data_IF_908077690057
#
_entry.id   IF_908077690057
#
_cell.length_a   1.000
_cell.length_b   1.000
_cell.length_c   1.000
_cell.angle_alpha   90.00
_cell.angle_beta   90.00
_cell.angle_gamma   90.00
#
_symmetry.space_group_name_H-M   'P 1'
#
loop_
_entity.id
_entity.type
_entity.pdbx_description
1 polymer ?
#
# COMPACT_ATOMS: atom_id res chain seq x y z
N UNK A 1 11.85 9.65 15.55
CA UNK A 1 12.67 9.22 14.44
C UNK A 1 12.09 9.84 13.44
N UNK A 2 12.52 9.87 11.96
CA UNK A 2 11.49 10.07 10.98
C UNK A 2 11.54 9.48 9.97
N UNK A 3 10.42 8.60 10.12
CA UNK A 3 10.45 7.78 8.85
C UNK A 3 10.83 8.21 7.55
N UNK A 4 12.13 7.90 6.88
CA UNK A 4 12.76 8.15 5.26
C UNK A 4 12.23 7.35 4.27
N UNK A 5 11.03 7.38 4.16
CA UNK A 5 10.71 6.56 3.21
C UNK A 5 11.54 7.25 1.36
N UNK A 6 11.92 6.59 0.69
CA UNK A 6 12.56 6.98 -0.40
C UNK A 6 11.77 7.14 -1.95
N UNK A 7 11.54 8.14 -2.37
CA UNK A 7 11.08 7.88 -3.91
C UNK A 7 11.15 6.72 -4.84
N UNK A 8 12.48 5.87 -4.41
CA UNK A 8 12.81 4.71 -5.02
C UNK A 8 11.91 3.58 -4.59
N UNK A 9 11.77 3.38 -3.56
CA UNK A 9 11.23 2.19 -2.63
C UNK A 9 9.64 2.41 -3.11
N UNK A 10 9.34 3.47 -3.53
CA UNK A 10 7.69 3.77 -3.70
C UNK A 10 7.68 3.13 -5.50
N UNK A 11 8.94 4.02 -6.36
CA UNK A 11 8.85 3.55 -7.40
C UNK A 11 8.53 1.63 -7.53
N UNK A 12 9.42 1.52 -7.07
CA UNK A 12 10.18 -0.07 -7.04
C UNK A 12 8.47 -0.80 -6.78
N UNK A 13 7.86 -0.65 -5.76
CA UNK A 13 6.43 -0.75 -5.30
C UNK A 13 5.74 -1.09 -6.38
N UNK A 14 5.67 0.31 -7.37
CA UNK A 14 4.69 1.06 -7.93
C UNK A 14 4.37 0.30 -9.37
N UNK A 15 5.68 0.25 -9.50
CA UNK A 15 6.40 0.05 -11.38
C UNK A 15 5.92 -1.44 -11.65
N UNK A 16 4.80 -2.55 -11.18
CA UNK A 16 4.75 -3.58 -11.84
C UNK A 16 3.20 -3.52 -12.23
N UNK A 17 2.47 -2.27 -11.61
CA UNK A 17 1.00 -1.86 -12.36
C UNK A 17 1.21 -0.66 -12.70
N UNK A 18 2.50 0.34 -12.50
CA UNK A 18 2.18 1.62 -13.90
C UNK A 18 2.91 1.71 -15.04
N UNK A 19 4.11 0.53 -14.63
CA UNK A 19 5.14 0.84 -15.78
C UNK A 19 6.40 2.13 -15.36
N UNK A 20 7.22 1.67 -15.74
CA UNK A 20 8.70 2.51 -15.62
C UNK A 20 8.96 3.69 -16.47
N UNK A 21 8.15 4.19 -17.82
CA UNK A 21 8.17 5.18 -17.93
C UNK A 21 6.94 6.24 -17.80
N UNK A 22 6.05 5.75 -17.17
CA UNK A 22 4.59 6.86 -16.23
C UNK A 22 5.16 6.92 -15.42
N UNK A 23 6.02 6.55 -14.54
CA UNK A 23 6.08 6.60 -13.20
C UNK A 23 7.75 7.48 -13.30
N UNK A 24 8.54 7.06 -13.91
CA UNK A 24 9.70 8.13 -14.39
C UNK A 24 9.17 9.57 -15.21
N UNK A 25 7.86 9.45 -15.20
CA UNK A 25 7.71 11.04 -15.91
C UNK A 25 6.47 12.03 -15.59
N UNK A 26 6.37 11.10 -13.88
CA UNK A 26 5.33 11.80 -12.95
C UNK A 26 5.83 12.19 -11.35
N UNK A 27 5.55 13.17 -11.14
CA UNK A 27 6.06 13.42 -9.67
C UNK A 27 5.83 12.18 -8.52
N UNK A 28 4.45 11.66 -8.88
CA UNK A 28 3.94 10.32 -7.69
C UNK A 28 4.62 9.79 -6.91
N UNK A 29 5.85 9.28 -7.25
CA UNK A 29 6.83 8.87 -6.22
C UNK A 29 7.30 9.30 -5.61
N UNK A 30 7.55 10.83 -5.67
CA UNK A 30 8.19 11.77 -5.13
C UNK A 30 7.18 12.51 -3.81
N UNK A 31 5.58 12.87 -4.67
CA UNK A 31 4.73 13.20 -3.77
C UNK A 31 4.39 12.16 -2.87
N UNK A 32 4.14 10.80 -3.16
CA UNK A 32 3.42 9.89 -2.49
C UNK A 32 4.95 9.55 -1.33
N UNK A 33 6.02 9.63 -1.27
CA UNK A 33 7.15 9.27 -0.48
C UNK A 33 7.17 10.42 1.03
N UNK A 34 6.93 11.84 0.17
CA UNK A 34 6.93 12.84 0.75
C UNK A 34 5.75 12.54 1.86
N UNK A 35 4.53 12.57 1.73
CA UNK A 35 3.56 12.47 1.95
C UNK A 35 3.68 11.27 3.21
N UNK A 36 4.69 10.15 2.99
CA UNK A 36 4.63 8.98 3.85
C UNK A 36 5.56 9.64 4.84
N UNK A 37 6.59 9.90 4.24
CA UNK A 37 7.56 10.49 5.50
C UNK A 37 6.89 11.50 6.35
N UNK A 38 6.28 11.77 6.22
CA UNK A 38 5.38 12.55 7.39
C UNK A 38 4.43 11.67 8.25
N UNK A 39 4.22 10.60 8.41
CA UNK A 39 3.75 10.55 9.23
C UNK A 39 4.39 10.22 10.40
N UNK A 40 3.23 10.69 11.61
CA UNK A 40 3.60 10.69 12.89
C UNK A 40 2.31 9.72 13.67
N UNK A 41 2.73 8.95 14.90
CA UNK A 41 2.11 7.96 15.19
C UNK A 41 1.43 8.86 16.17
N UNK A 42 1.88 9.95 16.75
CA UNK A 42 1.09 10.76 17.87
C UNK A 42 0.11 12.00 17.12
N UNK A 43 0.24 11.65 15.89
CA UNK A 43 -0.93 13.21 15.18
C UNK A 43 -1.72 12.40 14.40
N UNK A 44 -1.59 11.15 13.89
CA UNK A 44 -2.21 10.60 12.65
C UNK A 44 -2.38 9.55 13.35
N UNK A 45 -3.58 8.60 12.88
CA UNK A 45 -4.16 7.21 12.27
C UNK A 45 -3.32 6.82 11.07
N UNK A 46 -3.02 5.51 10.98
CA UNK A 46 -2.52 4.97 9.62
C UNK A 46 -3.59 4.83 8.84
N UNK A 47 -5.09 4.71 9.30
CA UNK A 47 -6.36 5.06 8.27
C UNK A 47 -6.55 6.64 7.87
N UNK A 48 -5.91 7.51 8.45
CA UNK A 48 -6.24 8.86 7.54
C UNK A 48 -4.42 8.83 7.06
N UNK A 49 -3.96 8.12 7.54
CA UNK A 49 -2.52 8.48 6.38
C UNK A 49 -2.80 7.91 5.38
N UNK A 50 -3.32 6.07 5.11
CA UNK A 50 -3.95 5.69 4.34
C UNK A 50 -4.70 6.51 3.19
N UNK A 51 -6.03 7.20 3.66
CA UNK A 51 -6.48 8.15 2.90
C UNK A 51 -5.59 9.52 2.28
N UNK A 52 -4.91 9.97 2.89
CA UNK A 52 -3.84 10.94 2.67
C UNK A 52 -3.27 10.69 1.22
N UNK A 53 -2.36 9.04 1.56
CA UNK A 53 -1.61 8.87 0.47
C UNK A 53 -2.44 8.51 -1.09
N UNK A 54 -4.02 7.71 -0.71
CA UNK A 54 -4.90 7.83 -1.74
C UNK A 54 -5.22 8.91 -2.46
N UNK A 55 -5.65 10.06 -1.68
CA UNK A 55 -5.79 11.34 -2.42
C UNK A 55 -4.68 11.68 -3.09
N UNK A 56 -3.50 11.63 -2.79
CA UNK A 56 -2.12 12.27 -3.30
C UNK A 56 -2.09 11.58 -4.75
N UNK A 57 -2.10 10.02 -4.45
CA UNK A 57 -2.09 9.28 -5.95
C UNK A 57 -2.95 9.06 -6.69
N UNK A 58 -4.15 9.71 -6.27
CA UNK A 58 -5.20 9.99 -7.04
C UNK A 58 -4.87 11.19 -7.96
N UNK A 59 -4.90 12.19 -7.02
CA UNK A 59 -4.49 13.92 -7.82
C UNK A 59 -3.36 13.48 -8.97
N UNK A 60 -1.90 13.23 -8.14
CA UNK A 60 -1.19 12.61 -9.46
C UNK A 60 -1.55 11.92 -10.79
N UNK A 61 -2.14 11.28 -10.40
CA UNK A 61 -2.67 10.25 -11.63
C UNK A 61 -3.73 10.98 -12.69
N UNK A 62 -4.40 11.65 -11.56
CA UNK A 62 -5.50 12.83 -12.49
C UNK A 62 -4.70 13.85 -13.46
N UNK A 63 -4.26 14.15 -12.57
CA UNK A 63 -3.18 15.55 -13.42
C UNK A 63 -2.50 14.95 -14.41
N UNK A 64 -2.26 13.65 -14.52
CA UNK A 64 -0.92 13.16 -15.43
C UNK A 64 -2.30 12.74 -16.22
N UNK A 65 -3.28 11.54 -16.33
CA UNK A 65 -3.72 11.13 -17.48
C UNK A 65 -5.11 11.61 -17.90
N UNK A 66 -5.76 12.80 -17.10
CA UNK A 66 -6.75 13.50 -17.00
C UNK A 66 -8.46 12.38 -16.73
N UNK A 67 -9.72 13.06 -17.15
CA UNK A 67 -10.76 12.52 -17.03
C UNK A 67 -10.76 11.36 -17.23
N UNK A 68 -10.23 10.51 -18.43
CA UNK A 68 -10.08 9.30 -18.96
C UNK A 68 -9.36 8.15 -18.37
N UNK A 69 -8.72 8.63 -17.06
CA UNK A 69 -7.76 7.65 -16.33
C UNK A 69 -7.07 6.27 -17.62
N UNK A 70 -6.96 6.88 -18.47
CA UNK A 70 -6.08 5.82 -19.19
C UNK A 70 -4.83 5.83 -19.41
N UNK A 71 -3.60 4.97 -18.42
CA UNK A 71 -2.59 4.70 -18.89
C UNK A 71 -2.12 3.97 -19.91
N UNK A 72 -1.41 4.47 -20.55
CA UNK A 72 -0.43 3.62 -21.82
C UNK A 72 0.53 3.02 -21.72
N UNK A 73 0.88 1.36 -21.37
CA UNK A 73 1.95 0.95 -21.33
C UNK A 73 3.03 1.12 -22.08
N UNK A 74 4.23 1.21 -21.45
CA UNK A 74 5.04 0.59 -22.56
C UNK A 74 5.02 -0.84 -23.79
N UNK A 75 4.83 -1.57 -23.19
CA UNK A 75 4.35 -2.47 -24.11
C UNK A 75 3.00 -2.22 -24.90
N UNK A 76 2.83 -0.87 -25.26
CA UNK A 76 1.28 -0.56 -25.99
C UNK A 76 -0.02 -0.66 -25.23
N UNK A 77 -0.19 -1.77 -24.58
CA UNK A 77 -1.29 -1.92 -23.82
C UNK A 77 -2.23 -0.46 -22.80
N UNK A 78 -3.12 -0.41 -23.60
CA UNK A 78 -4.08 0.88 -22.64
C UNK A 78 -5.08 -0.08 -21.53
N UNK A 79 -4.41 0.95 -20.55
CA UNK A 79 -4.80 0.18 -19.22
C UNK A 79 -6.36 1.72 -18.79
N UNK A 80 -7.56 0.98 -18.44
CA UNK A 80 -8.28 1.94 -17.82
C UNK A 80 -8.37 1.70 -16.38
N UNK A 81 -7.39 2.93 -15.28
CA UNK A 81 -7.41 3.18 -14.01
C UNK A 81 -8.77 3.43 -13.61
N UNK A 82 -8.81 2.11 -12.56
CA UNK A 82 -10.62 2.05 -11.71
C UNK A 82 -9.89 2.57 -9.88
N UNK A 83 -11.07 3.24 -9.41
CA UNK A 83 -10.95 3.53 -8.30
C UNK A 83 -10.02 2.45 -7.24
N UNK A 84 -10.54 1.06 -7.82
CA UNK A 84 -10.33 -0.39 -6.55
C UNK A 84 -8.57 -0.15 -7.18
N UNK A 85 -7.87 0.04 -8.15
CA UNK A 85 -6.85 0.14 -8.76
C UNK A 85 -5.79 1.40 -7.69
N UNK A 86 -6.30 2.24 -7.96
CA UNK A 86 -5.97 3.37 -7.09
C UNK A 86 -5.69 2.56 -5.17
N UNK A 87 -7.24 2.33 -4.97
CA UNK A 87 -6.76 1.81 -3.45
C UNK A 87 -5.69 0.84 -3.68
N UNK A 88 -5.57 -0.43 -4.20
CA UNK A 88 -4.07 -1.22 -4.24
C UNK A 88 -2.92 -0.50 -4.94
N UNK A 89 -2.96 0.84 -5.28
CA UNK A 89 -1.54 1.49 -5.48
C UNK A 89 -1.09 1.67 -3.70
N UNK A 90 -2.41 2.87 -3.09
CA UNK A 90 -1.82 3.15 -1.76
C UNK A 90 -2.02 2.10 -0.92
N UNK A 91 -2.78 0.85 -0.61
CA UNK A 91 -2.11 0.10 -0.09
C UNK A 91 -0.56 -0.67 -0.78
N UNK A 92 -0.14 -0.65 -1.29
CA UNK A 92 1.36 -1.22 -1.25
C UNK A 92 2.52 0.34 -1.32
N UNK A 93 2.07 1.08 -1.36
CA UNK A 93 2.70 2.29 -1.08
C UNK A 93 2.73 2.83 0.65
N UNK A 94 1.23 2.29 1.15
CA UNK A 94 1.25 2.19 2.72
C UNK A 94 2.12 0.92 3.40
N UNK A 95 2.20 -0.28 2.65
CA UNK A 95 3.27 -1.30 2.92
C UNK A 95 3.94 -0.81 3.23
N UNK A 96 5.12 0.16 1.96
CA UNK A 96 6.44 0.51 3.03
C UNK A 96 6.63 1.33 3.97
N UNK A 97 5.39 1.99 4.91
CA UNK A 97 5.49 2.56 5.43
C UNK A 97 5.66 1.35 7.05
N UNK A 98 4.23 0.01 6.79
CA UNK A 98 4.53 -0.63 7.78
C UNK A 98 5.94 -1.60 7.43
N UNK A 99 6.44 -1.64 6.40
CA UNK A 99 7.85 -2.18 6.29
C UNK A 99 8.83 -1.36 7.41
N UNK A 100 8.54 -0.11 7.00
CA UNK A 100 10.15 0.96 7.59
C UNK A 100 9.52 0.74 9.53
N UNK A 101 8.63 0.63 9.60
CA UNK A 101 8.12 0.83 10.94
C UNK A 101 8.56 -0.03 12.14
N UNK A 102 9.12 0.59 12.93
CA UNK A 102 9.96 -0.23 14.41
C UNK A 102 8.58 -0.57 14.92
N UNK A 103 9.03 -2.13 15.75
CA UNK A 103 7.97 -2.93 16.15
C UNK A 103 7.36 -2.00 17.59
N UNK A 104 7.94 -1.23 17.92
CA UNK A 104 7.80 -0.04 19.01
C UNK A 104 6.77 0.84 18.81
N UNK A 105 6.83 1.19 17.40
CA UNK A 105 5.65 2.04 16.74
C UNK A 105 3.96 1.45 16.32
N UNK A 106 4.54 -0.01 16.11
CA UNK A 106 3.13 -0.35 15.60
C UNK A 106 2.78 -1.53 16.26
N UNK A 107 2.58 -1.72 17.61
CA UNK A 107 2.41 -2.76 18.44
C UNK A 107 1.28 -3.20 18.34
N UNK A 108 0.71 -4.72 18.11
CA UNK A 108 -0.12 -5.61 18.36
C UNK A 108 -1.83 -4.79 18.06
N UNK A 109 -1.66 -4.46 19.19
CA UNK A 109 -3.12 -3.17 19.78
C UNK A 109 -3.59 -2.42 18.65
N UNK A 110 -2.63 -2.05 17.84
CA UNK A 110 -3.05 -0.80 16.93
C UNK A 110 -2.86 -1.50 15.37
N UNK A 111 -2.00 -2.45 15.09
CA UNK A 111 -2.10 -3.09 13.68
C UNK A 111 -3.08 -4.14 13.63
N UNK A 112 -3.50 -4.72 14.59
CA UNK A 112 -4.70 -5.78 14.51
C UNK A 112 -5.71 -5.32 13.81
N UNK A 113 -6.76 -3.92 14.93
CA UNK A 113 -8.14 -3.60 14.64
C UNK A 113 -7.99 -3.03 13.13
N UNK A 114 -6.77 -1.89 13.12
CA UNK A 114 -6.65 -1.51 11.86
C UNK A 114 -6.75 -2.35 10.85
N UNK A 115 -5.92 -3.78 10.96
CA UNK A 115 -6.10 -4.82 9.61
C UNK A 115 -7.47 -5.34 9.59
N UNK A 116 -8.23 -5.45 10.42
CA UNK A 116 -9.43 -6.19 10.56
C UNK A 116 -10.51 -4.89 10.03
N UNK A 117 -10.41 -3.77 10.22
CA UNK A 117 -11.40 -2.61 9.98
C UNK A 117 -10.94 -2.18 8.01
N UNK A 118 -9.68 -2.23 8.04
CA UNK A 118 -9.02 -1.34 6.94
C UNK A 118 -9.33 -2.65 5.61
N UNK A 119 -9.57 -3.70 6.14
CA UNK A 119 -9.00 -5.25 4.93
C UNK A 119 -8.44 -5.11 3.76
N UNK A 120 -6.94 -3.89 4.22
CA UNK A 120 -6.13 -3.64 2.89
C UNK A 120 -5.07 -4.88 3.31
N UNK A 121 -4.40 -5.30 2.29
CA UNK A 121 -4.01 -6.63 2.10
C UNK A 121 -2.35 -6.20 2.49
N UNK A 122 -1.79 -5.05 2.59
CA UNK A 122 -0.39 -4.84 3.09
C UNK A 122 -0.75 -5.06 5.08
N UNK A 123 -1.64 -4.62 5.39
CA UNK A 123 -1.83 -4.45 6.77
C UNK A 123 -2.23 -6.12 7.46
N UNK A 124 -2.49 -7.00 6.74
CA UNK A 124 -2.85 -8.19 7.11
C UNK A 124 -1.18 -8.77 6.78
N UNK A 125 -0.76 -8.40 5.91
CA UNK A 125 0.91 -8.94 5.50
C UNK A 125 1.47 -9.20 6.58
N UNK A 126 1.19 -7.26 6.95
CA UNK A 126 2.18 -6.84 8.43
C UNK A 126 1.90 -7.83 9.62
N UNK A 127 0.84 -8.02 9.44
CA UNK A 127 0.32 -8.63 10.99
C UNK A 127 0.58 -9.91 11.02
N UNK A 128 0.30 -10.77 9.69
CA UNK A 128 0.76 -12.05 10.01
C UNK A 128 2.53 -12.54 9.77
N UNK A 129 3.37 -12.11 9.11
CA UNK A 129 4.52 -11.93 9.73
C UNK A 129 5.29 -11.29 10.50
N UNK A 130 4.41 -10.65 11.03
CA UNK A 130 5.34 -9.75 12.62
C UNK A 130 4.82 -10.37 13.81
N UNK A 131 3.31 -10.86 13.56
CA UNK A 131 2.95 -11.45 14.97
C UNK A 131 2.09 -12.28 14.62
N UNK A 132 1.95 -13.39 13.57
CA UNK A 132 1.21 -14.45 13.08
C UNK A 132 1.93 -15.70 14.25
N UNK A 133 3.12 -15.79 15.26
CA UNK A 133 3.16 -16.98 15.80
C UNK A 133 2.73 -16.19 17.25
N UNK A 134 2.51 -15.10 17.11
CA UNK A 134 1.76 -14.67 18.67
C UNK A 134 -0.12 -14.88 18.51
N UNK A 135 -0.35 -14.54 17.62
CA UNK A 135 -2.12 -14.94 16.84
C UNK A 135 -2.69 -16.33 17.17
N UNK A 136 -3.63 -16.15 17.82
CA UNK A 136 -4.57 -17.45 18.21
C UNK A 136 -4.74 -18.15 16.66
N UNK A 137 -5.09 -19.67 16.37
CA UNK A 137 -4.88 -20.30 15.24
C UNK A 137 -6.05 -19.41 14.52
N UNK A 138 -7.05 -20.47 14.80
CA UNK A 138 -8.68 -19.73 14.51
C UNK A 138 -8.07 -18.35 14.07
N UNK A 139 -7.69 -16.56 14.65
CA UNK A 139 -7.80 -15.85 14.06
C UNK A 139 -6.76 -15.95 12.36
N UNK A 140 -5.70 -16.55 12.66
CA UNK A 140 -4.47 -16.73 11.55
C UNK A 140 -5.60 -17.40 10.39
N UNK A 141 -5.79 -18.11 10.74
CA UNK A 141 -6.47 -19.12 9.66
C UNK A 141 -7.83 -18.08 9.19
N UNK A 142 -8.71 -17.34 9.88
CA UNK A 142 -9.25 -16.44 9.32
C UNK A 142 -9.08 -15.37 8.14
N UNK A 143 -7.70 -14.38 8.68
CA UNK A 143 -6.93 -13.54 8.34
C UNK A 143 -6.77 -14.05 6.45
N UNK A 144 -6.15 -15.49 6.87
CA UNK A 144 -5.63 -16.15 5.83
C UNK A 144 -6.62 -16.33 4.42
N UNK A 145 -7.96 -16.97 5.31
CA UNK A 145 -9.08 -16.61 4.21
C UNK A 145 -9.61 -15.84 3.74
N UNK A 146 -9.66 -14.50 4.09
CA UNK A 146 -9.86 -13.32 3.72
C UNK A 146 -9.47 -12.79 2.61
N UNK A 147 -7.36 -13.04 3.13
CA UNK A 147 -6.88 -12.76 2.07
C UNK A 147 -6.74 -13.21 0.73
N UNK A 148 -6.70 -14.56 0.37
CA UNK A 148 -7.48 -15.50 -0.52
C UNK A 148 -8.14 -15.10 -0.73
N UNK A 149 -9.35 -14.64 -0.88
CA UNK A 149 -10.91 -14.91 -0.84
C UNK A 149 -11.04 -13.00 -1.32
N UNK A 150 -10.48 -12.42 -1.03
CA UNK A 150 -10.29 -10.60 -1.46
C UNK A 150 -9.19 -10.50 -2.63
N UNK A 151 -8.45 -10.90 -2.52
CA UNK A 151 -7.00 -10.49 -3.51
C UNK A 151 -6.42 -11.61 -4.66
N UNK A 152 -6.13 -11.49 -5.60
CA UNK A 152 -5.32 -12.28 -6.37
C UNK A 152 -3.92 -12.91 -5.91
N UNK A 153 -4.34 -14.49 -6.62
CA UNK A 153 -3.05 -14.93 -5.78
C UNK A 153 -1.19 -14.18 -6.28
N UNK A 154 -1.40 -14.23 -7.40
CA UNK A 154 -0.17 -13.36 -7.39
C UNK A 154 0.16 -12.29 -6.21
N UNK A 155 -0.46 -11.73 -5.91
CA UNK A 155 -0.28 -10.39 -4.19
C UNK A 155 0.44 -11.36 -3.24
N UNK A 156 -0.65 -12.44 -2.70
CA UNK A 156 0.34 -13.00 -1.41
C UNK A 156 0.88 -14.46 -1.66
N UNK A 157 0.86 -14.98 -2.83
CA UNK A 157 1.76 -16.24 -3.04
C UNK A 157 3.01 -15.75 -2.87
N UNK A 158 4.24 -15.09 -2.78
CA UNK A 158 5.04 -14.65 -2.36
C UNK A 158 5.33 -15.11 -0.94
N UNK A 159 4.59 -14.21 -0.18
CA UNK A 159 5.34 -14.61 1.24
C UNK A 159 3.80 -15.41 2.51
N UNK A 160 2.88 -15.50 1.75
CA UNK A 160 2.11 -16.30 2.53
C UNK A 160 2.32 -17.74 1.44
N UNK A 161 2.88 -18.82 2.75
CA UNK A 161 4.17 -20.04 2.76
C UNK A 161 3.33 -21.16 3.66
#
# INVERSE_FOLDING_TARGET
MAITIRPEDVFAALEPMLGTQFLAATPLCGDAADCLSRYAPSCMTLNDMYLKVREVIFGDLYAALGQGMVLTLESGVRLRLRLKDIDTLADEALGLLLDDLPGDQLPLTFLRPFALESGLLCAMRVLLQRYGAVLPAMEREMLIRIVKENHPADRYAAWLK
#
